data_IF_165486693853
#
_entry.id   IF_165486693853
#
_cell.length_a   1.000
_cell.length_b   1.000
_cell.length_c   1.000
_cell.angle_alpha   90.00
_cell.angle_beta   90.00
_cell.angle_gamma   90.00
#
_symmetry.space_group_name_H-M   'P 1'
#
loop_
_entity.id
_entity.type
_entity.pdbx_description
1 polymer ?
#
# COMPACT_ATOMS: atom_id res chain seq x y z
N UNK A 1 19.94 -0.58 6.59
CA UNK A 1 19.90 -0.70 7.92
C UNK A 1 18.87 -1.31 8.03
N UNK A 2 18.35 -3.21 8.00
CA UNK A 2 17.34 -3.93 7.89
C UNK A 2 16.33 -3.67 9.40
N UNK A 3 17.02 -2.85 10.12
CA UNK A 3 16.63 -3.08 11.56
C UNK A 3 15.15 -1.91 11.28
N UNK A 4 14.87 -0.75 10.86
CA UNK A 4 13.45 -0.02 10.06
C UNK A 4 12.89 -1.37 9.85
N UNK A 5 13.16 -1.98 8.60
CA UNK A 5 12.37 -2.73 7.93
C UNK A 5 11.77 -3.91 8.85
N UNK A 6 12.23 -4.68 9.90
CA UNK A 6 12.16 -5.30 10.56
C UNK A 6 10.75 -4.25 11.73
N UNK A 7 11.49 -3.67 12.14
CA UNK A 7 10.87 -2.94 13.08
C UNK A 7 8.94 -2.75 12.79
N UNK A 8 9.20 -2.43 10.94
CA UNK A 8 7.79 -2.15 10.04
C UNK A 8 6.89 -3.27 10.05
N UNK A 9 7.87 -4.35 9.44
CA UNK A 9 7.05 -6.01 9.60
C UNK A 9 7.00 -6.63 10.84
N UNK A 10 7.47 -6.49 11.96
CA UNK A 10 6.58 -6.94 13.16
C UNK A 10 5.47 -5.46 13.59
N UNK A 11 5.50 -4.18 12.62
CA UNK A 11 4.23 -3.82 12.89
C UNK A 11 3.17 -4.35 11.50
N UNK A 12 2.89 -4.67 10.83
CA UNK A 12 2.70 -5.13 9.38
C UNK A 12 2.85 -6.43 9.33
N UNK A 13 2.27 -6.97 7.82
CA UNK A 13 1.56 -8.26 8.19
C UNK A 13 1.67 -9.67 9.11
N UNK A 14 1.12 -10.80 8.88
CA UNK A 14 1.41 -11.89 10.26
C UNK A 14 2.81 -12.71 9.39
N UNK A 15 3.27 -12.48 8.58
CA UNK A 15 4.18 -13.22 7.67
C UNK A 15 5.00 -12.79 6.59
N UNK A 16 6.08 -13.23 7.13
CA UNK A 16 7.81 -12.42 5.87
C UNK A 16 7.12 -13.26 4.41
N UNK A 17 7.10 -14.44 4.44
CA UNK A 17 6.62 -15.12 2.70
C UNK A 17 5.21 -13.67 2.14
N UNK A 18 4.75 -14.00 3.34
CA UNK A 18 3.35 -12.72 2.65
C UNK A 18 3.67 -12.03 2.23
N UNK A 19 4.36 -10.98 3.50
CA UNK A 19 5.35 -9.77 2.91
C UNK A 19 6.06 -9.28 1.69
N UNK A 20 6.86 -10.12 1.20
CA UNK A 20 7.51 -10.70 -0.02
C UNK A 20 6.29 -10.59 -1.27
N UNK A 21 5.29 -11.42 -0.97
CA UNK A 21 4.07 -10.95 -2.22
C UNK A 21 3.92 -10.26 -2.35
N UNK A 22 3.50 -9.56 -1.31
CA UNK A 22 2.81 -8.40 -1.12
C UNK A 22 3.96 -6.81 -1.47
N UNK A 23 4.93 -7.27 -1.47
CA UNK A 23 6.02 -6.15 -1.55
C UNK A 23 6.68 -6.49 -3.57
N UNK A 24 6.29 -7.86 -4.00
CA UNK A 24 6.57 -8.04 -5.37
C UNK A 24 5.90 -7.02 -6.58
N UNK A 25 4.69 -7.22 -6.08
CA UNK A 25 3.69 -6.27 -6.90
C UNK A 25 3.62 -5.26 -7.20
N UNK A 26 2.83 -4.56 -7.90
CA UNK A 26 2.76 -3.27 -8.58
C UNK A 26 2.04 -2.47 -7.15
N UNK A 27 2.50 -1.39 -6.23
CA UNK A 27 1.63 -0.94 -5.79
C UNK A 27 0.86 -0.21 -5.67
N UNK A 28 -0.20 -0.11 -5.68
CA UNK A 28 -1.67 0.38 -5.75
C UNK A 28 -1.84 1.91 -4.57
N UNK A 29 -2.11 2.76 -5.09
CA UNK A 29 -2.30 4.35 -3.89
C UNK A 29 -3.36 4.74 -4.60
N UNK A 30 -4.26 5.51 -3.70
CA UNK A 30 -5.13 6.62 -4.08
C UNK A 30 -5.12 7.86 -3.73
N UNK A 31 -3.92 8.24 -4.97
CA UNK A 31 -3.32 9.54 -4.44
C UNK A 31 -3.84 10.86 -4.17
N UNK A 32 -4.96 10.95 -5.22
CA UNK A 32 -6.42 12.11 -4.91
C UNK A 32 -6.88 11.72 -3.73
N UNK A 33 -7.39 10.76 -3.19
CA UNK A 33 -8.24 10.72 -2.53
C UNK A 33 -7.37 11.16 -1.04
N UNK A 34 -6.09 11.12 -1.13
CA UNK A 34 -5.16 11.51 0.73
C UNK A 34 -5.25 13.07 0.13
N UNK A 35 -6.20 14.00 0.35
CA UNK A 35 -5.96 15.32 0.11
C UNK A 35 -5.66 16.07 1.28
N UNK A 36 -5.70 15.16 2.56
CA UNK A 36 -5.65 15.73 4.05
C UNK A 36 -4.88 14.48 4.58
N UNK A 37 -4.01 15.12 5.99
CA UNK A 37 -3.39 14.13 6.79
C UNK A 37 -4.29 13.43 7.53
N UNK A 38 -5.15 14.28 8.01
CA UNK A 38 -6.42 13.44 8.92
C UNK A 38 -7.21 12.25 8.35
N UNK A 39 -6.92 11.71 6.76
CA UNK A 39 -7.29 10.74 5.39
C UNK A 39 -6.40 9.78 6.08
N UNK A 40 -5.21 9.57 6.53
CA UNK A 40 -4.88 8.48 6.94
C UNK A 40 -4.74 7.81 8.15
N UNK A 41 -5.99 8.64 8.91
CA UNK A 41 -6.65 7.79 9.97
C UNK A 41 -8.22 6.84 9.20
N UNK A 42 -8.30 7.33 8.10
CA UNK A 42 -9.54 6.43 7.09
C UNK A 42 -9.02 5.13 7.65
N UNK A 43 -10.35 4.35 8.08
CA UNK A 43 -10.15 2.77 8.35
C UNK A 43 -10.90 2.25 7.18
N UNK A 44 -12.00 3.06 6.89
CA UNK A 44 -12.91 1.68 5.81
C UNK A 44 -11.65 1.01 4.42
N UNK A 45 -12.60 0.42 4.10
CA UNK A 45 -12.29 0.08 2.47
C UNK A 45 -11.96 0.86 1.92
N UNK A 46 -11.54 1.34 0.44
CA UNK A 46 -11.19 2.49 -0.04
C UNK A 46 -12.47 1.41 -1.42
N UNK A 47 -13.32 2.27 -2.20
CA UNK A 47 -14.31 1.91 -3.64
C UNK A 47 -12.99 1.90 -4.65
N UNK A 48 -13.67 1.23 -5.97
CA UNK A 48 -12.55 1.77 -7.12
C UNK A 48 -12.52 2.65 -7.13
N UNK A 49 -13.75 3.53 -6.88
CA UNK A 49 -13.87 5.21 -7.32
C UNK A 49 -12.75 6.04 -7.18
N UNK A 50 -12.43 5.65 -5.79
CA UNK A 50 -11.62 6.26 -4.60
C UNK A 50 -10.07 6.58 -5.46
N UNK A 51 -10.20 5.55 -6.29
CA UNK A 51 -8.84 5.58 -6.93
C UNK A 51 -8.64 6.07 -8.09
N UNK A 52 -9.50 7.20 -8.54
CA UNK A 52 -9.13 8.07 -10.00
C UNK A 52 -8.25 8.74 -9.52
N UNK A 53 -7.67 8.74 -11.09
CA UNK A 53 -6.45 9.95 -11.02
C UNK A 53 -6.86 10.96 -12.16
N UNK A 54 -6.67 12.23 -11.39
CA UNK A 54 -6.69 13.14 -12.51
C UNK A 54 -5.54 13.13 -13.63
N UNK A 55 -4.49 12.48 -13.58
CA UNK A 55 -3.31 12.57 -14.54
C UNK A 55 -3.82 12.01 -16.05
N UNK A 56 -4.62 10.60 -15.34
CA UNK A 56 -5.52 9.82 -16.38
C UNK A 56 -6.61 9.97 -17.31
N UNK A 57 -7.18 10.52 -16.01
CA UNK A 57 -8.65 10.58 -16.44
C UNK A 57 -9.53 9.41 -15.67
N UNK A 58 -9.00 8.00 -15.60
CA UNK A 58 -9.55 7.39 -15.00
C UNK A 58 -8.92 6.56 -13.81
N UNK A 59 -10.04 5.37 -13.34
CA UNK A 59 -10.04 4.89 -11.90
C UNK A 59 -8.41 3.94 -12.46
N UNK A 60 -8.44 2.74 -11.72
CA UNK A 60 -7.45 1.57 -11.11
C UNK A 60 -8.62 0.93 -11.99
N UNK A 61 -8.42 -0.77 -12.78
CA UNK A 61 -8.61 -1.94 -12.74
C UNK A 61 -9.69 -2.26 -12.13
N UNK A 62 -10.34 -3.15 -12.03
CA UNK A 62 -11.37 -4.66 -11.31
C UNK A 62 -9.95 -5.31 -10.24
N UNK A 63 -8.73 -5.88 -10.98
CA UNK A 63 -8.08 -6.72 -10.58
C UNK A 63 -6.95 -5.41 -9.70
N UNK A 64 -6.33 -4.62 -10.51
CA UNK A 64 -5.62 -4.01 -9.52
C UNK A 64 -6.50 -3.52 -7.36
N UNK A 65 -7.80 -2.94 -8.06
CA UNK A 65 -8.96 -3.01 -6.96
C UNK A 65 -8.49 -4.26 -5.88
N UNK A 66 -8.87 -5.17 -6.40
CA UNK A 66 -8.62 -7.00 -5.89
C UNK A 66 -7.20 -6.78 -5.35
N UNK A 67 -6.49 -6.18 -6.02
CA UNK A 67 -4.65 -6.24 -5.45
C UNK A 67 -4.70 -5.37 -3.73
N UNK A 68 -5.51 -4.28 -4.20
CA UNK A 68 -5.64 -3.40 -3.02
C UNK A 68 -6.42 -3.63 -1.82
N UNK A 69 -7.68 -4.63 -2.03
CA UNK A 69 -8.31 -5.30 -1.03
C UNK A 69 -7.55 -6.59 -0.60
N UNK A 70 -6.49 -7.04 -1.20
CA UNK A 70 -5.80 -7.95 -0.57
C UNK A 70 -4.91 -7.40 0.04
N UNK A 71 -4.27 -6.46 0.02
CA UNK A 71 -3.01 -5.94 0.71
C UNK A 71 -4.16 -5.58 2.09
N UNK A 72 -5.00 -4.69 1.77
CA UNK A 72 -6.29 -4.03 2.93
C UNK A 72 -6.52 -4.88 3.41
N UNK A 73 -6.84 -6.28 3.30
CA UNK A 73 -7.44 -7.15 4.60
C UNK A 73 -6.61 -8.11 5.10
N UNK A 74 -4.91 -8.10 4.95
CA UNK A 74 -3.58 -8.04 5.60
C UNK A 74 -2.99 -7.01 6.62
N UNK A 75 -3.69 -6.05 6.52
CA UNK A 75 -2.89 -5.17 7.69
C UNK A 75 -3.27 -5.45 9.12
N UNK A 76 -3.14 -5.84 9.70
CA UNK A 76 -3.03 -5.79 11.37
C UNK A 76 -4.26 -5.12 11.58
N UNK A 77 -3.54 -3.39 11.15
CA UNK A 77 -4.37 -2.24 11.86
C UNK A 77 -4.35 -1.86 10.67
N UNK A 78 -6.06 -1.84 10.30
CA UNK A 78 -6.52 -1.00 9.41
C UNK A 78 -6.42 0.68 9.41
N UNK A 79 -6.03 1.39 8.41
CA UNK A 79 -5.81 2.85 8.60
C UNK A 79 -5.24 3.00 7.43
N UNK A 80 -4.89 3.90 6.50
CA UNK A 80 -4.84 4.68 5.25
C UNK A 80 -3.09 4.93 5.29
N UNK A 81 -2.76 5.54 6.75
CA UNK A 81 -1.61 5.91 6.96
C UNK A 81 -0.35 4.86 7.21
N UNK A 82 -1.47 3.80 7.92
CA UNK A 82 -0.73 2.45 8.19
C UNK A 82 -0.36 1.41 6.83
N UNK A 83 -1.39 1.94 5.83
CA UNK A 83 -1.41 1.29 3.92
C UNK A 83 -0.53 1.70 3.46
N UNK A 84 -0.36 3.28 3.68
CA UNK A 84 0.68 4.44 2.78
C UNK A 84 2.17 3.36 3.42
N UNK A 85 2.47 3.53 4.49
CA UNK A 85 4.04 3.14 5.04
C UNK A 85 4.54 1.85 3.98
N UNK A 86 3.17 0.92 3.99
CA UNK A 86 3.61 -0.33 3.29
C UNK A 86 3.81 0.17 2.37
N UNK A 87 3.02 1.03 1.15
CA UNK A 87 3.21 1.11 -0.38
C UNK A 87 4.64 1.89 -0.36
N UNK A 88 4.91 2.60 0.22
CA UNK A 88 6.66 3.85 0.33
C UNK A 88 7.55 3.02 0.81
N UNK A 89 7.25 1.29 1.63
CA UNK A 89 8.51 0.37 1.72
C UNK A 89 8.38 -0.40 0.23
N UNK A 90 7.60 -0.37 -0.36
CA UNK A 90 7.32 -1.15 -1.60
C UNK A 90 8.15 -0.60 -2.30
N UNK A 91 7.79 0.78 -2.79
CA UNK A 91 8.33 1.49 -3.40
C UNK A 91 10.07 1.88 -3.66
N UNK A 92 10.34 1.85 -2.26
CA UNK A 92 11.68 2.07 -2.12
C UNK A 92 12.53 0.61 -1.84
N UNK A 93 11.72 -0.48 -2.05
CA UNK A 93 12.31 -2.12 -1.85
C UNK A 93 12.62 -2.18 -3.56
N UNK A 94 11.35 -2.12 -4.29
CA UNK A 94 11.64 -2.53 -5.60
C UNK A 94 12.24 -1.02 -6.14
N UNK A 95 12.99 0.08 -6.04
CA UNK A 95 13.93 0.89 -6.30
C UNK A 95 15.42 0.40 -5.52
N UNK A 96 15.49 0.00 -5.17
CA UNK A 96 16.71 -0.81 -4.14
C UNK A 96 17.20 -1.76 -5.70
N UNK A 97 16.20 -2.51 -5.67
CA UNK A 97 16.84 -4.15 -6.29
C UNK A 97 17.07 -3.41 -8.00
N UNK A 98 16.47 -2.15 -8.35
CA UNK A 98 16.96 -1.94 -9.74
C UNK A 98 18.37 -1.52 -9.97
N UNK A 99 19.15 -1.17 -8.69
CA UNK A 99 20.21 -0.55 -8.70
C UNK A 99 21.54 -1.39 -8.46
N UNK A 100 21.47 -2.54 -8.25
CA UNK A 100 22.58 -3.93 -7.83
C UNK A 100 22.89 -4.11 -9.46
#
# INVERSE_FOLDING_TARGET
>A
NGKILNEILERKPNDKEEIFKILSGKGIFPYEFIDSIEKLDHTEELKIQDFYSILTGETISEKDHQQYLNVWNRLKEKNLGNYSDLYNIQDVLLLADIFE
#
